data_IF_406055104192
#
_entry.id   IF_406055104192
#
_cell.length_a   1.000
_cell.length_b   1.000
_cell.length_c   1.000
_cell.angle_alpha   90.00
_cell.angle_beta   90.00
_cell.angle_gamma   90.00
#
_symmetry.space_group_name_H-M   'P 1'
#
loop_
_entity.id
_entity.type
_entity.pdbx_description
1 polymer ?
#
# COMPACT_ATOMS: atom_id res chain seq x y z
N UNK A 1 -5.34 8.90 22.38
CA UNK A 1 -6.49 8.22 21.78
C UNK A 1 -7.51 8.55 21.41
N UNK A 2 -7.99 9.36 22.64
CA UNK A 2 -9.36 9.67 22.80
C UNK A 2 -10.28 11.01 21.70
N UNK A 3 -8.95 11.90 21.69
CA UNK A 3 -8.64 13.02 20.36
C UNK A 3 -8.81 12.60 19.40
N UNK A 4 -8.74 11.60 18.65
CA UNK A 4 -8.46 11.01 17.52
C UNK A 4 -9.75 10.10 17.74
N UNK A 5 -10.40 9.89 18.40
CA UNK A 5 -11.72 9.44 18.26
C UNK A 5 -12.75 10.37 18.25
N UNK A 6 -12.79 11.61 18.78
CA UNK A 6 -13.39 12.92 18.22
C UNK A 6 -13.13 13.38 17.55
N UNK A 7 -11.75 13.49 16.44
CA UNK A 7 -11.52 14.06 15.20
C UNK A 7 -12.25 13.13 14.24
N UNK A 8 -12.58 11.94 14.04
CA UNK A 8 -13.07 11.12 13.52
C UNK A 8 -14.46 11.20 13.22
N UNK A 9 -15.02 11.27 14.47
CA UNK A 9 -16.47 11.66 14.41
C UNK A 9 -17.22 13.07 14.00
N UNK A 10 -16.04 13.84 14.00
CA UNK A 10 -16.60 15.63 13.53
C UNK A 10 -15.98 15.51 12.16
N UNK A 11 -15.37 14.73 11.72
CA UNK A 11 -15.20 14.59 10.20
C UNK A 11 -16.62 13.29 9.82
N UNK A 12 -17.29 13.22 10.52
CA UNK A 12 -18.68 11.75 10.54
C UNK A 12 -18.55 10.88 10.09
N UNK A 13 -17.67 10.12 11.16
CA UNK A 13 -17.47 8.73 11.41
C UNK A 13 -16.24 8.27 10.19
N UNK A 14 -15.79 7.12 10.28
CA UNK A 14 -14.50 6.18 9.90
C UNK A 14 -14.58 6.09 8.46
N UNK A 15 -15.86 5.80 8.20
CA UNK A 15 -16.14 6.03 6.83
C UNK A 15 -15.86 7.14 6.06
N UNK A 16 -16.09 8.28 6.58
CA UNK A 16 -16.01 9.43 5.70
C UNK A 16 -14.80 10.16 5.79
N UNK A 17 -13.98 9.89 7.19
CA UNK A 17 -13.06 10.07 7.83
C UNK A 17 -11.76 9.25 6.29
N UNK A 18 -11.71 8.14 6.22
CA UNK A 18 -11.36 6.90 5.19
C UNK A 18 -11.23 7.68 3.76
N UNK A 19 -12.47 8.23 3.18
CA UNK A 19 -12.50 8.87 2.01
C UNK A 19 -11.62 10.37 1.82
N UNK A 20 -11.59 10.80 2.97
CA UNK A 20 -10.52 12.34 3.22
C UNK A 20 -8.91 11.20 3.39
N UNK A 21 -8.76 10.34 3.29
CA UNK A 21 -7.44 9.60 3.93
C UNK A 21 -6.86 10.24 4.97
N UNK A 22 -7.60 10.94 5.46
CA UNK A 22 -6.84 11.25 7.29
C UNK A 22 -6.27 10.12 8.25
N UNK A 23 -6.95 8.68 8.31
CA UNK A 23 -6.16 7.76 9.01
C UNK A 23 -4.78 7.07 8.56
N UNK A 24 -5.10 7.10 7.17
CA UNK A 24 -3.88 6.89 6.50
C UNK A 24 -2.60 7.68 6.87
N UNK A 25 -3.00 9.37 6.50
CA UNK A 25 -2.40 10.40 6.73
C UNK A 25 -1.39 10.05 8.32
N UNK A 26 -2.10 9.87 9.28
CA UNK A 26 -2.00 9.84 10.54
C UNK A 26 -1.42 8.70 10.86
N UNK A 27 -1.53 7.67 9.71
CA UNK A 27 -0.47 6.06 10.28
C UNK A 27 1.03 6.62 9.55
N UNK A 28 0.96 6.96 8.44
CA UNK A 28 2.01 7.05 7.32
C UNK A 28 3.23 8.68 8.49
N UNK A 29 2.29 9.26 9.39
CA UNK A 29 2.96 10.21 9.76
C UNK A 29 4.01 9.52 11.11
N UNK A 30 3.11 8.65 11.42
CA UNK A 30 3.42 8.03 12.83
C UNK A 30 4.36 6.96 12.76
N UNK A 31 4.45 6.31 11.49
CA UNK A 31 5.72 4.97 10.78
C UNK A 31 6.94 6.02 10.37
N UNK A 32 6.63 7.51 10.06
CA UNK A 32 7.76 7.73 9.64
C UNK A 32 8.62 8.56 10.94
N UNK A 33 8.11 8.97 12.16
CA UNK A 33 8.67 9.33 13.34
C UNK A 33 9.13 8.41 14.19
N UNK A 34 8.33 7.33 14.04
CA UNK A 34 9.04 5.85 14.32
C UNK A 34 10.01 5.38 13.78
N UNK A 35 10.14 5.19 12.22
CA UNK A 35 11.62 5.34 11.92
C UNK A 35 12.36 5.71 12.10
N UNK A 36 12.47 7.50 12.12
CA UNK A 36 13.44 8.11 12.63
C UNK A 36 13.92 8.16 13.66
N UNK A 37 13.09 7.81 15.02
CA UNK A 37 13.93 7.29 16.11
C UNK A 37 14.36 6.06 16.24
N UNK A 38 14.51 4.79 15.48
CA UNK A 38 15.01 3.46 15.25
C UNK A 38 16.31 4.24 14.47
N UNK A 39 16.49 4.87 13.35
CA UNK A 39 17.51 5.07 12.75
C UNK A 39 18.53 5.83 13.40
N UNK A 40 17.84 6.85 13.96
CA UNK A 40 18.84 7.64 15.39
C UNK A 40 19.53 6.50 16.78
N UNK A 41 19.03 5.50 16.49
CA UNK A 41 19.44 4.97 17.71
C UNK A 41 18.58 5.15 18.95
N UNK A 42 17.43 5.84 19.11
CA UNK A 42 16.63 6.25 20.13
C UNK A 42 15.48 5.08 20.43
N UNK A 43 15.23 4.41 19.56
CA UNK A 43 14.81 3.08 19.59
C UNK A 43 15.40 2.07 19.24
N UNK A 44 15.69 1.65 20.05
CA UNK A 44 16.36 -0.16 20.08
C UNK A 44 15.48 -1.52 19.66
N UNK A 45 16.31 -1.46 18.39
CA UNK A 45 15.58 -2.77 18.08
C UNK A 45 16.88 -3.75 17.96
N UNK A 46 17.16 -5.02 18.62
CA UNK A 46 18.06 -5.92 18.74
C UNK A 46 18.42 -6.73 17.13
N UNK A 47 19.38 -6.52 16.84
CA UNK A 47 20.03 -7.37 15.67
C UNK A 47 19.67 -6.68 14.53
N UNK A 48 19.27 -5.32 14.16
CA UNK A 48 18.90 -4.26 13.18
C UNK A 48 19.84 -2.97 13.67
N UNK A 49 19.48 -2.25 14.46
CA UNK A 49 20.00 -1.04 15.03
C UNK A 49 21.07 -1.17 16.28
N UNK A 50 20.91 -2.17 16.91
CA UNK A 50 22.06 -2.42 17.98
C UNK A 50 22.37 -4.26 18.61
N UNK A 51 23.34 -4.64 18.77
CA UNK A 51 23.80 -5.94 18.80
C UNK A 51 23.79 -7.08 17.84
N UNK A 52 24.24 -6.48 16.30
CA UNK A 52 24.37 -6.58 15.78
C UNK A 52 25.83 -7.60 15.47
N UNK A 53 25.84 -9.01 14.57
CA UNK A 53 26.72 -9.97 14.79
C UNK A 53 27.79 -9.20 13.48
N UNK A 54 28.80 -9.24 13.69
CA UNK A 54 30.04 -8.99 12.25
C UNK A 54 30.14 -9.40 11.14
N UNK A 55 29.62 -10.79 10.88
CA UNK A 55 29.05 -11.03 9.78
C UNK A 55 27.76 -12.65 10.39
N UNK A 56 26.94 -12.78 9.90
CA UNK A 56 25.97 -13.69 9.61
C UNK A 56 25.90 -14.54 8.37
N UNK A 57 25.70 -15.95 8.81
CA UNK A 57 25.62 -17.07 7.97
C UNK A 57 24.23 -16.74 7.08
N UNK A 58 24.79 -17.27 5.54
CA UNK A 58 23.49 -17.13 4.73
C UNK A 58 22.34 -17.85 5.05
N UNK A 59 21.28 -17.07 5.43
CA UNK A 59 20.18 -18.09 5.51
C UNK A 59 19.32 -18.57 4.18
N UNK A 60 19.01 -20.13 3.84
CA UNK A 60 18.73 -20.59 2.80
C UNK A 60 17.05 -19.65 3.11
N UNK A 61 16.58 -18.58 1.75
CA UNK A 61 15.29 -18.16 1.61
C UNK A 61 14.76 -19.23 1.23
N UNK A 62 13.03 -19.16 1.30
CA UNK A 62 12.13 -19.82 0.42
C UNK A 62 12.10 -18.96 -0.69
N UNK A 63 12.26 -19.25 -1.91
CA UNK A 63 11.81 -18.52 -3.16
C UNK A 63 10.55 -18.65 -3.66
N UNK A 64 9.51 -18.27 -3.58
CA UNK A 64 8.29 -18.48 -4.58
C UNK A 64 8.24 -18.39 -6.15
N UNK A 65 8.21 -19.19 -6.73
CA UNK A 65 7.92 -19.12 -7.69
C UNK A 65 6.73 -18.07 -8.14
N UNK A 66 6.75 -17.34 -8.39
CA UNK A 66 5.80 -16.35 -8.83
C UNK A 66 5.06 -16.59 -10.52
N UNK A 67 5.66 -16.88 -11.43
CA UNK A 67 5.13 -17.11 -12.74
C UNK A 67 4.54 -18.74 -12.76
N UNK A 68 5.32 -19.60 -11.96
CA UNK A 68 4.21 -20.93 -11.96
C UNK A 68 2.88 -20.87 -11.23
N UNK A 69 2.97 -20.07 -9.67
CA UNK A 69 2.02 -19.67 -8.90
C UNK A 69 0.88 -19.12 -9.85
N UNK A 70 1.39 -18.15 -10.43
CA UNK A 70 0.14 -17.61 -11.51
C UNK A 70 -0.24 -18.45 -12.43
N UNK A 71 0.43 -18.84 -13.32
CA UNK A 71 -0.09 -19.86 -14.57
C UNK A 71 -0.97 -20.79 -13.68
N UNK A 72 -0.28 -22.11 -12.56
CA UNK A 72 -0.96 -22.71 -11.55
C UNK A 72 -2.82 -22.04 -11.57
N UNK A 73 -2.41 -20.85 -10.82
CA UNK A 73 -3.97 -19.76 -10.85
C UNK A 73 -4.67 -19.99 -11.90
N UNK A 74 -4.21 -19.81 -12.79
CA UNK A 74 -4.77 -19.25 -14.18
C UNK A 74 -5.59 -20.62 -14.48
N UNK A 75 -4.70 -21.90 -14.92
CA UNK A 75 -5.32 -23.00 -15.27
C UNK A 75 -6.33 -23.33 -14.59
N UNK A 76 -6.47 -23.04 -13.19
CA UNK A 76 -7.67 -23.52 -12.13
C UNK A 76 -8.29 -22.78 -12.62
N UNK A 77 -8.92 -21.35 -12.77
CA UNK A 77 -10.02 -20.75 -12.93
C UNK A 77 -10.53 -21.03 -14.02
N UNK A 78 -9.48 -21.67 -15.63
CA UNK A 78 -10.27 -22.03 -16.59
C UNK A 78 -10.78 -23.36 -16.54
N UNK A 79 -10.07 -24.12 -15.50
CA UNK A 79 -11.04 -25.42 -15.53
C UNK A 79 -12.29 -25.22 -14.53
N UNK A 80 -12.67 -24.24 -13.69
CA UNK A 80 -13.78 -23.86 -13.12
C UNK A 80 -14.87 -23.16 -13.69
N UNK A 81 -14.13 -22.17 -14.65
CA UNK A 81 -15.17 -21.80 -15.26
C UNK A 81 -15.90 -23.09 -16.66
N UNK A 82 -14.97 -23.67 -16.98
CA UNK A 82 -15.53 -24.69 -17.56
C UNK A 82 -16.30 -25.53 -17.62
N UNK A 83 -16.35 -26.20 -16.04
CA UNK A 83 -17.20 -26.67 -15.59
C UNK A 83 -18.37 -26.47 -15.25
N UNK A 84 -18.47 -25.66 -14.64
CA UNK A 84 -19.31 -24.53 -13.68
C UNK A 84 -20.93 -24.98 -14.59
N UNK A 85 -21.84 -25.00 -13.89
CA UNK A 85 -22.85 -24.19 -14.42
C UNK A 85 -22.91 -22.17 -14.87
N UNK A 86 -22.83 -22.06 -15.90
CA UNK A 86 -22.77 -20.76 -15.91
C UNK A 86 -24.13 -19.66 -15.60
N UNK A 87 -25.63 -20.24 -16.18
CA UNK A 87 -26.60 -19.52 -16.30
C UNK A 87 -26.92 -19.71 -14.64
N UNK A 88 -26.95 -20.67 -13.39
CA UNK A 88 -26.84 -20.26 -11.67
C UNK A 88 -25.90 -19.15 -11.14
N UNK A 89 -24.61 -19.42 -11.65
CA UNK A 89 -23.48 -18.25 -11.34
C UNK A 89 -23.72 -16.69 -11.71
N UNK A 90 -24.01 -16.96 -13.10
CA UNK A 90 -24.92 -15.20 -13.30
C UNK A 90 -25.88 -14.92 -12.76
N UNK A 91 -27.21 -16.08 -12.25
CA UNK A 91 -28.04 -15.30 -11.39
C UNK A 91 -27.94 -15.03 -9.94
N UNK A 92 -26.61 -15.62 -9.58
CA UNK A 92 -26.32 -15.54 -8.19
C UNK A 92 -25.49 -14.58 -8.10
N UNK A 93 -25.07 -13.91 -9.24
CA UNK A 93 -23.69 -12.57 -9.17
C UNK A 93 -24.96 -11.00 -9.57
N UNK A 94 -26.31 -11.64 -10.63
CA UNK A 94 -27.46 -10.49 -10.21
C UNK A 94 -27.72 -10.47 -9.49
N UNK A 95 -28.17 -11.16 -8.72
CA UNK A 95 -28.33 -11.05 -6.53
C UNK A 95 -28.02 -10.35 -6.10
N UNK A 96 -26.32 -10.55 -5.92
CA UNK A 96 -25.52 -9.34 -5.88
C UNK A 96 -25.83 -8.28 -5.99
N UNK A 97 -25.71 -8.43 -7.43
CA UNK A 97 -26.06 -6.36 -7.76
C UNK A 97 -26.96 -5.74 -7.28
N UNK A 98 -28.23 -6.71 -7.22
CA UNK A 98 -29.66 -6.26 -7.00
C UNK A 98 -29.77 -5.52 -5.52
N UNK A 99 -28.88 -6.31 -4.50
CA UNK A 99 -28.62 -6.33 -3.27
C UNK A 99 -27.76 -5.00 -2.92
N UNK A 100 -26.69 -5.04 -3.42
CA UNK A 100 -26.21 -3.75 -3.64
C UNK A 100 -26.83 -2.69 -3.81
N UNK A 101 -27.79 -2.39 -4.83
CA UNK A 101 -28.11 -1.32 -5.51
C UNK A 101 -29.44 -1.05 -5.15
N UNK A 102 -30.49 -1.61 -4.14
CA UNK A 102 -31.42 -1.86 -3.47
C UNK A 102 -31.23 -1.36 -1.74
N UNK A 103 -29.82 -2.16 -1.43
CA UNK A 103 -29.35 -2.41 0.56
C UNK A 103 -30.04 -3.28 1.19
N UNK A 104 -31.18 -4.02 0.22
CA UNK A 104 -32.36 -5.01 0.42
C UNK A 104 -31.91 -6.15 0.45
N UNK A 105 -31.68 -7.03 1.74
CA UNK A 105 -31.14 -8.37 1.67
C UNK A 105 -29.40 -8.86 2.52
N UNK A 106 -28.63 -9.75 2.36
CA UNK A 106 -27.37 -9.58 2.83
C UNK A 106 -26.34 -10.06 2.01
N UNK A 107 -25.28 -9.17 1.34
CA UNK A 107 -24.69 -9.25 0.49
C UNK A 107 -23.57 -10.46 0.86
N UNK A 108 -23.21 -11.51 2.09
CA UNK A 108 -22.52 -12.01 2.23
C UNK A 108 -23.23 -13.73 2.15
N UNK A 109 -24.53 -14.01 2.61
CA UNK A 109 -25.22 -14.63 2.20
C UNK A 109 -25.36 -15.10 0.65
N UNK A 110 -25.56 -13.93 -0.49
CA UNK A 110 -25.41 -14.12 -1.66
C UNK A 110 -23.88 -14.48 -1.90
N UNK A 111 -23.27 -13.83 -1.13
CA UNK A 111 -21.70 -14.21 -1.81
C UNK A 111 -21.41 -15.61 -1.61
N UNK A 112 -21.74 -16.47 -0.21
CA UNK A 112 -21.84 -17.35 -0.04
C UNK A 112 -22.42 -18.65 -1.31
N UNK A 113 -23.54 -18.07 -1.57
CA UNK A 113 -24.55 -18.85 -2.65
C UNK A 113 -23.96 -18.64 -3.84
N UNK A 114 -22.94 -17.62 -4.71
CA UNK A 114 -22.91 -17.68 -5.58
C UNK A 114 -21.27 -18.63 -5.41
N UNK A 115 -20.46 -18.58 -4.28
CA UNK A 115 -19.24 -19.19 -4.02
C UNK A 115 -19.49 -20.68 -4.35
N UNK A 116 -20.46 -21.08 -3.99
CA UNK A 116 -21.31 -22.76 -3.90
C UNK A 116 -21.42 -22.67 -5.29
N UNK A 117 -21.89 -21.70 -6.01
CA UNK A 117 -22.40 -22.08 -7.14
C UNK A 117 -20.52 -22.01 -8.37
N UNK A 118 -19.71 -21.88 -7.61
CA UNK A 118 -18.42 -21.51 -8.62
C UNK A 118 -18.24 -20.59 -9.11
N UNK A 119 -18.65 -19.46 -8.48
CA UNK A 119 -18.23 -17.79 -8.75
C UNK A 119 -16.76 -18.14 -8.34
N UNK A 120 -16.12 -17.02 -9.44
CA UNK A 120 -14.65 -16.56 -8.44
C UNK A 120 -15.20 -15.10 -7.24
N UNK A 121 -13.85 -14.87 -6.60
CA UNK A 121 -13.88 -13.86 -6.26
C UNK A 121 -13.99 -12.68 -7.13
N UNK A 122 -13.30 -12.37 -7.65
CA UNK A 122 -12.95 -11.58 -8.29
C UNK A 122 -14.79 -11.22 -9.34
N UNK A 123 -15.28 -12.49 -10.03
CA UNK A 123 -16.89 -12.12 -10.50
C UNK A 123 -17.73 -11.47 -9.39
N UNK A 124 -17.57 -12.15 -7.97
CA UNK A 124 -18.37 -11.53 -6.82
C UNK A 124 -17.97 -10.26 -6.38
N UNK A 125 -16.62 -9.39 -6.35
CA UNK A 125 -16.54 -8.16 -5.86
C UNK A 125 -16.68 -7.41 -7.27
N UNK A 126 -16.56 -7.84 -8.99
CA UNK A 126 -16.96 -7.24 -9.84
C UNK A 126 -18.90 -6.98 -10.00
N UNK A 127 -19.68 -8.05 -9.43
CA UNK A 127 -20.93 -7.78 -8.97
C UNK A 127 -21.03 -6.77 -8.12
N UNK A 128 -21.00 -6.35 -7.04
CA UNK A 128 -20.81 -5.07 -6.08
C UNK A 128 -20.30 -3.82 -6.44
N UNK A 129 -18.66 -4.26 -7.53
CA UNK A 129 -18.60 -3.20 -8.07
C UNK A 129 -19.12 -1.93 -9.08
N UNK A 130 -20.00 -2.78 -9.43
CA UNK A 130 -21.03 -2.07 -10.67
C UNK A 130 -22.01 -0.82 -9.84
N UNK A 131 -22.27 -0.85 -8.31
CA UNK A 131 -23.18 -0.12 -7.86
C UNK A 131 -22.17 0.88 -6.80
N UNK A 132 -21.53 0.15 -6.21
CA UNK A 132 -20.65 0.80 -5.17
C UNK A 132 -19.22 1.40 -5.75
N UNK A 133 -18.90 1.01 -7.04
CA UNK A 133 -17.58 1.68 -7.77
C UNK A 133 -16.25 0.76 -6.77
N UNK A 134 -14.92 1.01 -7.52
CA UNK A 134 -14.03 0.85 -7.07
C UNK A 134 -13.15 2.43 -6.16
N UNK A 135 -13.24 1.89 -4.50
CA UNK A 135 -12.50 3.03 -3.82
C UNK A 135 -11.15 2.71 -4.37
N UNK A 136 -10.96 4.19 -4.82
CA UNK A 136 -9.54 4.70 -4.66
C UNK A 136 -8.61 5.51 -3.87
N UNK A 137 -8.34 5.41 -2.96
CA UNK A 137 -7.29 5.80 -2.35
C UNK A 137 -6.41 6.95 -2.20
N UNK A 138 -6.60 8.40 -2.09
CA UNK A 138 -6.04 9.15 -2.29
C UNK A 138 -4.63 9.10 -1.36
N UNK A 139 -3.57 9.30 -2.15
CA UNK A 139 -2.09 9.64 -2.10
C UNK A 139 -1.42 10.55 -1.32
N UNK A 140 -1.53 11.09 0.17
CA UNK A 140 -1.27 11.60 0.23
C UNK A 140 -0.24 11.89 1.24
N UNK A 141 1.17 12.57 0.78
CA UNK A 141 2.65 12.47 1.15
C UNK A 141 2.84 13.12 2.25
N UNK A 142 3.58 12.80 3.34
CA UNK A 142 3.85 13.50 4.56
C UNK A 142 4.86 13.85 4.27
N UNK A 143 5.43 15.41 4.48
CA UNK A 143 6.52 16.12 4.08
C UNK A 143 6.51 16.59 5.40
N UNK A 144 8.39 17.02 5.58
CA UNK A 144 8.64 17.70 6.67
C UNK A 144 9.24 16.60 8.08
N UNK A 145 8.65 15.52 8.34
CA UNK A 145 8.36 14.65 9.87
C UNK A 145 9.32 13.83 9.63
N UNK A 146 9.90 13.15 8.99
CA UNK A 146 11.29 12.27 8.80
C UNK A 146 12.55 13.64 9.05
N UNK A 147 12.71 14.41 8.29
CA UNK A 147 13.43 15.60 8.11
C UNK A 147 13.72 16.54 9.40
N UNK A 148 12.74 16.81 10.33
CA UNK A 148 12.13 17.29 11.46
C UNK A 148 12.98 16.30 12.21
N UNK A 149 12.92 15.01 12.33
CA UNK A 149 13.74 14.50 13.49
C UNK A 149 15.69 14.55 13.06
N UNK A 150 16.12 15.27 11.98
CA UNK A 150 17.50 15.45 11.91
C UNK A 150 17.69 16.78 12.06
N UNK A 151 16.97 18.24 12.22
CA UNK A 151 16.95 19.48 12.29
C UNK A 151 18.39 20.03 12.74
N UNK A 152 19.43 19.28 14.01
CA UNK A 152 20.41 19.62 14.56
C UNK A 152 21.41 18.64 13.82
N UNK A 153 21.27 18.10 12.99
CA UNK A 153 22.52 16.87 12.46
C UNK A 153 23.00 17.53 11.51
N UNK A 154 24.29 17.55 11.60
CA UNK A 154 25.17 18.14 10.68
C UNK A 154 25.50 17.55 9.14
N UNK A 155 25.37 16.02 9.15
CA UNK A 155 25.25 15.24 8.01
C UNK A 155 24.00 15.46 7.24
N UNK A 156 23.26 15.54 7.92
CA UNK A 156 21.52 16.04 7.01
C UNK A 156 22.07 17.73 7.02
N UNK A 157 22.24 17.76 7.23
CA UNK A 157 22.35 19.57 6.65
C UNK A 157 23.69 19.51 5.84
N UNK A 158 24.87 18.83 5.40
CA UNK A 158 25.32 18.73 4.58
C UNK A 158 25.08 18.45 3.10
N UNK A 159 24.18 17.12 3.43
CA UNK A 159 23.37 16.57 2.30
C UNK A 159 22.35 17.50 1.58
N UNK A 160 21.17 18.21 2.10
CA UNK A 160 20.41 19.11 1.97
C UNK A 160 20.99 20.27 1.26
N UNK A 161 22.17 20.57 1.49
CA UNK A 161 23.28 21.39 1.29
C UNK A 161 23.80 21.26 -0.23
N UNK A 162 24.28 19.89 -0.42
CA UNK A 162 24.80 19.35 -1.51
C UNK A 162 22.98 18.86 -2.52
N UNK A 163 22.10 19.00 -2.21
CA UNK A 163 21.08 18.57 -3.08
C UNK A 163 20.48 20.23 -3.30
N UNK A 164 20.56 21.50 -2.62
CA UNK A 164 20.21 22.94 -3.12
C UNK A 164 21.30 23.28 -4.28
N UNK A 165 22.23 23.06 -3.91
CA UNK A 165 23.63 23.38 -4.90
C UNK A 165 23.42 22.65 -6.03
N UNK A 166 22.97 21.20 -6.00
CA UNK A 166 22.49 20.28 -7.78
C UNK A 166 21.82 21.32 -7.91
N UNK A 167 20.59 21.45 -7.16
CA UNK A 167 19.34 22.50 -7.77
C UNK A 167 19.49 23.93 -8.34
N UNK A 168 20.14 24.57 -7.87
CA UNK A 168 20.60 25.87 -8.12
C UNK A 168 21.19 25.58 -9.23
N UNK A 169 22.74 24.49 -9.83
CA UNK A 169 23.79 24.86 -10.63
C UNK A 169 22.58 24.42 -12.04
N UNK A 170 21.64 23.00 -11.58
CA UNK A 170 20.97 22.66 -12.94
C UNK A 170 19.71 23.21 -13.04
N UNK A 171 19.10 24.30 -12.49
CA UNK A 171 17.55 24.82 -12.70
C UNK A 171 16.29 24.00 -12.34
N UNK A 172 16.97 22.54 -11.36
CA UNK A 172 15.98 22.11 -11.16
C UNK A 172 16.66 21.03 -10.22
N UNK A 173 15.50 20.51 -8.81
CA UNK A 173 16.05 19.42 -8.01
C UNK A 173 16.45 17.96 -9.20
N UNK A 174 16.88 17.51 -7.83
CA UNK A 174 17.35 16.08 -7.99
C UNK A 174 16.11 14.68 -8.48
N UNK A 175 15.51 14.28 -9.06
CA UNK A 175 14.65 13.28 -9.25
C UNK A 175 14.69 11.70 -9.41
N UNK A 176 14.04 11.46 -8.16
CA UNK A 176 14.06 9.96 -7.62
C UNK A 176 12.70 9.24 -8.04
N UNK A 177 12.64 7.92 -8.63
CA UNK A 177 11.68 7.01 -8.73
C UNK A 177 11.58 5.66 -7.85
N UNK A 178 10.68 5.76 -6.80
CA UNK A 178 10.60 4.52 -5.55
C UNK A 178 9.75 3.95 -6.17
N UNK A 179 10.63 2.60 -6.52
CA UNK A 179 9.28 1.21 -6.93
C UNK A 179 9.64 0.26 -6.22
N UNK A 180 8.07 -0.62 -5.94
CA UNK A 180 8.00 -1.34 -5.19
C UNK A 180 7.50 -2.67 -6.95
N UNK A 181 8.25 -3.47 -6.93
CA UNK A 181 8.13 -4.58 -8.01
C UNK A 181 7.09 -5.75 -7.63
N UNK A 182 6.77 -6.65 -8.21
CA UNK A 182 6.07 -8.17 -7.79
C UNK A 182 5.25 -8.07 -6.86
N UNK A 183 4.34 -9.02 -6.81
CA UNK A 183 3.10 -9.47 -5.87
C UNK A 183 3.58 -9.26 -4.46
N UNK A 184 4.19 -8.30 -3.82
CA UNK A 184 4.28 -7.69 -2.68
C UNK A 184 3.53 -6.58 -2.34
N UNK A 185 2.78 -6.52 -1.27
CA UNK A 185 1.89 -5.69 -0.39
C UNK A 185 2.37 -4.98 0.66
N UNK A 186 3.92 -4.96 0.95
CA UNK A 186 4.51 -4.10 1.92
C UNK A 186 5.25 -2.77 1.40
N UNK A 187 4.59 -2.47 1.28
CA UNK A 187 4.51 -0.78 1.20
C UNK A 187 5.35 0.54 2.06
N UNK A 188 5.12 0.03 3.41
CA UNK A 188 5.89 0.93 4.49
C UNK A 188 7.53 1.35 3.94
N UNK A 189 8.15 0.74 3.38
CA UNK A 189 9.46 1.02 3.50
C UNK A 189 10.00 2.00 2.60
N UNK A 190 8.92 1.69 1.23
CA UNK A 190 9.02 2.79 -0.16
C UNK A 190 8.75 3.66 0.21
N UNK A 191 7.27 3.78 1.01
CA UNK A 191 6.73 5.14 1.44
C UNK A 191 8.00 6.01 2.32
N UNK A 192 8.24 5.36 3.50
CA UNK A 192 9.09 6.00 4.34
C UNK A 192 10.77 6.76 3.78
N UNK A 193 11.38 6.07 2.94
CA UNK A 193 12.55 6.47 1.40
C UNK A 193 11.82 7.88 1.01
N UNK A 194 10.73 7.65 0.53
CA UNK A 194 10.36 8.37 -0.36
C UNK A 194 10.26 9.44 0.32
N UNK A 195 9.50 9.62 1.61
CA UNK A 195 9.13 10.60 2.10
C UNK A 195 10.61 11.36 3.10
N UNK A 196 11.70 10.59 3.24
CA UNK A 196 13.03 11.07 3.86
C UNK A 196 13.79 11.75 2.15
N UNK A 197 13.78 10.89 1.45
CA UNK A 197 14.24 11.93 -0.25
C UNK A 197 13.56 13.10 -0.06
N UNK A 198 12.41 13.23 -0.04
CA UNK A 198 11.52 14.36 -0.45
C UNK A 198 12.23 15.50 0.66
N UNK A 199 11.94 15.09 1.98
CA UNK A 199 12.26 16.11 3.21
C UNK A 199 14.01 16.38 2.85
N UNK A 200 14.88 15.92 2.41
CA UNK A 200 16.28 15.94 1.74
C UNK A 200 16.11 17.35 0.43
N UNK A 201 14.62 17.22 -0.11
CA UNK A 201 15.10 18.44 -1.48
C UNK A 201 14.64 17.53 -2.39
N UNK A 202 14.76 16.22 -2.61
CA UNK A 202 14.13 15.29 -4.03
C UNK A 202 12.76 16.24 -4.51
N UNK A 203 12.92 15.76 -6.16
CA UNK A 203 11.66 15.35 -6.18
C UNK A 203 11.65 13.69 -6.25
N UNK A 204 9.98 13.44 -5.90
CA UNK A 204 10.36 12.29 -5.39
C UNK A 204 8.62 11.41 -5.98
N UNK A 205 8.77 10.28 -7.17
CA UNK A 205 7.60 9.74 -7.72
C UNK A 205 7.71 8.04 -7.20
N UNK A 206 6.62 7.82 -6.91
CA UNK A 206 6.14 6.43 -6.36
C UNK A 206 5.55 5.54 -7.04
N UNK A 207 6.41 4.55 -7.71
CA UNK A 207 5.45 3.88 -8.81
C UNK A 207 4.09 3.22 -8.22
N UNK A 208 3.20 2.38 -9.12
CA UNK A 208 1.96 1.73 -8.54
C UNK A 208 2.57 0.30 -7.88
N UNK A 209 1.79 -0.15 -6.79
CA UNK A 209 2.28 -1.71 -6.47
C UNK A 209 1.70 -2.55 -7.47
N UNK A 210 2.67 -3.50 -7.64
CA UNK A 210 2.59 -4.77 -8.26
C UNK A 210 2.80 -4.63 -9.51
N UNK A 211 3.22 -3.66 -9.56
CA UNK A 211 3.96 -3.47 -10.75
C UNK A 211 5.47 -4.59 -11.41
N UNK A 212 5.34 -4.43 -13.02
CA UNK A 212 6.51 -5.33 -13.12
C UNK A 212 7.32 -4.93 -13.69
N UNK A 213 8.36 -5.46 -14.30
CA UNK A 213 10.06 -4.53 -14.00
C UNK A 213 9.70 -3.60 -15.73
N UNK A 214 8.82 -4.63 -16.67
CA UNK A 214 8.86 -3.49 -17.84
C UNK A 214 7.69 -2.62 -17.40
N UNK A 215 7.09 -2.35 -16.78
CA UNK A 215 6.11 -1.51 -15.73
C UNK A 215 6.08 0.05 -15.88
N UNK A 216 7.65 -0.13 -15.08
CA UNK A 216 8.47 0.93 -14.35
C UNK A 216 9.21 1.31 -14.99
N UNK A 217 10.11 0.34 -15.96
CA UNK A 217 10.69 1.17 -17.08
C UNK A 217 10.03 2.49 -18.40
#
# INVERSE_FOLDING_TARGET
>A
AWELVEEIEENGGMAKAIETGLPKLKIEESAAKKQARIDRGEDVIVGVNKYKLDSEDDVDILEIDNHAVRDNQIARLKDIRASRDTAVVESALAAITECAKTGEGNLLDLAIKATRARATVGEISDAMEKEFGRFKAQSQTVAGVYGAAYKDDAQWEDLSGVISDFSAKNGRRPRVLICKMGQDGHDRGAKIIATAFADLGFDVDLSPMFSTPEEVA
#
